data_IF_058795990807
#
_entry.id   IF_058795990807
#
_cell.length_a   1.000
_cell.length_b   1.000
_cell.length_c   1.000
_cell.angle_alpha   90.00
_cell.angle_beta   90.00
_cell.angle_gamma   90.00
#
_symmetry.space_group_name_H-M   'P 1'
#
loop_
_entity.id
_entity.type
_entity.pdbx_description
1 polymer ?
#
# COMPACT_ATOMS: atom_id res chain seq x y z
N UNK A 1 0.01 12.14 -11.75
CA UNK A 1 1.37 11.39 -11.30
C UNK A 1 1.45 11.30 -10.18
N UNK A 2 2.34 10.08 -9.54
CA UNK A 2 2.42 9.11 -9.05
C UNK A 2 3.88 9.67 -7.65
N UNK A 3 4.91 10.21 -8.63
CA UNK A 3 5.64 10.84 -7.77
C UNK A 3 6.33 12.21 -8.17
N UNK A 4 7.08 13.21 -7.54
CA UNK A 4 7.82 14.45 -8.02
C UNK A 4 8.95 14.32 -8.02
N UNK A 5 10.36 14.47 -9.11
CA UNK A 5 10.96 13.87 -8.58
C UNK A 5 12.05 15.92 -8.28
N UNK A 6 12.70 16.16 -7.38
CA UNK A 6 13.55 17.15 -7.26
C UNK A 6 14.66 17.19 -7.07
N UNK A 7 15.21 18.13 -8.51
CA UNK A 7 16.96 17.48 -9.00
C UNK A 7 17.72 19.01 -8.58
N UNK A 8 18.02 19.33 -9.22
CA UNK A 8 18.86 20.46 -8.62
C UNK A 8 18.36 21.40 -7.67
N UNK A 9 17.30 21.57 -7.40
CA UNK A 9 16.36 22.30 -6.29
C UNK A 9 16.91 21.63 -4.73
N UNK A 10 17.52 20.09 -4.58
CA UNK A 10 17.93 19.78 -3.73
C UNK A 10 19.36 19.26 -3.57
N UNK A 11 19.82 19.21 -5.03
CA UNK A 11 21.27 19.10 -5.15
C UNK A 11 22.11 20.14 -4.95
N UNK A 12 21.85 21.03 -5.48
CA UNK A 12 22.54 22.45 -5.49
C UNK A 12 21.74 23.79 -4.87
N UNK A 13 20.75 23.23 -4.47
CA UNK A 13 19.61 24.71 -3.96
C UNK A 13 20.59 25.17 -2.21
N UNK A 14 20.29 26.44 -2.17
CA UNK A 14 20.34 26.82 -0.75
C UNK A 14 19.46 26.29 0.43
N UNK A 15 18.17 25.81 0.15
CA UNK A 15 16.79 25.55 1.17
C UNK A 15 16.81 23.96 0.36
N UNK A 16 17.06 22.87 0.59
CA UNK A 16 16.47 21.53 0.02
C UNK A 16 15.72 21.16 0.97
N UNK A 17 15.60 21.49 2.08
CA UNK A 17 14.44 21.15 3.11
C UNK A 17 13.46 21.64 3.43
N UNK A 18 13.26 23.43 3.08
CA UNK A 18 12.07 24.03 2.75
C UNK A 18 11.43 23.85 1.22
N UNK A 19 12.54 23.65 0.20
CA UNK A 19 11.89 22.55 -1.19
C UNK A 19 10.94 21.77 -0.71
N UNK A 20 11.93 20.83 -0.60
CA UNK A 20 11.08 19.17 -0.09
C UNK A 20 9.53 19.52 0.95
N UNK A 21 9.55 20.59 1.60
CA UNK A 21 8.46 20.74 2.71
C UNK A 21 7.24 21.54 2.22
N UNK A 22 7.78 22.51 1.15
CA UNK A 22 7.01 23.29 0.68
C UNK A 22 6.52 22.65 -0.51
N UNK A 23 7.09 21.77 -1.65
CA UNK A 23 6.51 20.66 -2.32
C UNK A 23 5.37 19.52 -1.68
N UNK A 24 5.50 19.18 -0.47
CA UNK A 24 4.97 18.43 0.43
C UNK A 24 3.58 18.70 0.65
N UNK A 25 3.36 20.88 1.03
CA UNK A 25 2.52 21.32 1.01
C UNK A 25 1.63 21.10 0.06
N UNK A 26 2.02 21.17 -1.26
CA UNK A 26 1.44 21.38 -2.14
C UNK A 26 0.87 20.68 -2.79
N UNK A 27 1.12 19.19 -2.77
CA UNK A 27 1.13 17.57 -2.77
C UNK A 27 -0.05 17.93 -1.88
N UNK A 28 -0.04 17.93 -1.09
CA UNK A 28 -1.26 17.63 0.35
C UNK A 28 -2.46 18.42 -0.10
N UNK A 29 -2.16 19.64 -0.78
CA UNK A 29 -3.62 20.78 -1.18
C UNK A 29 -4.23 19.85 -2.36
N UNK A 30 -3.11 19.52 -3.31
CA UNK A 30 -3.45 19.21 -4.95
C UNK A 30 -4.37 17.81 -4.83
N UNK A 31 -4.05 16.70 -3.42
CA UNK A 31 -4.92 15.07 -2.81
C UNK A 31 -6.09 15.93 -2.31
N UNK A 32 -6.75 16.91 -2.28
CA UNK A 32 -7.54 17.26 -1.70
C UNK A 32 -8.63 17.47 -2.34
N UNK A 33 -8.31 18.24 -3.70
CA UNK A 33 -9.44 18.46 -4.60
C UNK A 33 -9.66 17.61 -5.28
N UNK A 34 -8.61 16.36 -5.79
CA UNK A 34 -8.74 15.28 -6.82
C UNK A 34 -9.96 14.53 -6.27
N UNK A 35 -10.77 14.57 -7.46
CA UNK A 35 -12.18 14.12 -7.66
C UNK A 35 -11.57 11.99 -7.90
N UNK A 36 -11.49 11.58 -6.80
CA UNK A 36 -11.32 10.27 -6.66
C UNK A 36 -12.34 9.17 -7.06
N UNK A 37 -13.92 9.95 -6.49
CA UNK A 37 -14.58 8.99 -7.30
C UNK A 37 -15.12 9.02 -8.93
N UNK A 38 -14.97 10.04 -9.25
CA UNK A 38 -14.82 10.24 -10.62
C UNK A 38 -13.46 9.39 -11.61
N UNK A 39 -12.51 9.39 -11.32
CA UNK A 39 -11.27 8.75 -11.15
C UNK A 39 -11.52 7.16 -11.58
N UNK A 40 -12.10 6.62 -10.44
CA UNK A 40 -12.23 5.37 -9.75
C UNK A 40 -13.13 4.83 -11.38
N UNK A 41 -14.33 5.56 -11.40
CA UNK A 41 -15.35 4.63 -12.57
C UNK A 41 -14.89 4.94 -13.31
N UNK A 42 -14.15 6.22 -14.01
CA UNK A 42 -13.39 5.70 -15.69
C UNK A 42 -12.70 4.96 -15.32
N UNK A 43 -11.86 4.59 -14.58
CA UNK A 43 -10.51 3.22 -14.41
C UNK A 43 -11.42 1.89 -14.53
N UNK A 44 -12.48 2.01 -13.89
CA UNK A 44 -13.18 0.96 -13.56
C UNK A 44 -13.71 0.56 -15.52
N UNK A 45 -14.49 1.03 -16.06
CA UNK A 45 -14.91 1.74 -17.00
C UNK A 45 -13.82 1.51 -18.27
N UNK A 46 -12.76 1.70 -18.03
CA UNK A 46 -11.40 1.81 -19.28
C UNK A 46 -10.61 -0.04 -18.99
N UNK A 47 -10.86 -0.29 -17.94
CA UNK A 47 -9.99 -1.74 -17.68
C UNK A 47 -11.21 -3.15 -18.47
N UNK A 48 -11.97 -2.52 -18.87
CA UNK A 48 -12.97 -3.35 -19.49
C UNK A 48 -13.92 -4.92 -18.72
N UNK A 49 -14.21 -6.35 -19.19
CA UNK A 49 -15.37 -7.07 -18.89
C UNK A 49 -14.38 -8.41 -19.55
N UNK A 50 -13.86 -9.60 -19.40
CA UNK A 50 -13.79 -9.83 -17.56
C UNK A 50 -12.37 -8.80 -17.19
N UNK A 51 -12.26 -9.32 -16.21
CA UNK A 51 -11.19 -8.75 -15.25
C UNK A 51 -10.30 -9.72 -14.77
N UNK A 52 -9.19 -9.52 -14.63
CA UNK A 52 -8.13 -10.91 -13.74
C UNK A 52 -8.75 -10.57 -12.56
N UNK A 53 -8.28 -11.80 -11.59
CA UNK A 53 -8.70 -12.20 -10.40
C UNK A 53 -7.96 -11.06 -9.67
N UNK A 54 -6.73 -10.75 -9.40
CA UNK A 54 -6.37 -9.35 -8.61
C UNK A 54 -6.54 -8.59 -8.79
N UNK A 55 -7.01 -8.11 -10.11
CA UNK A 55 -8.04 -6.92 -10.52
C UNK A 55 -9.07 -6.75 -10.22
N UNK A 56 -10.21 -7.62 -10.15
CA UNK A 56 -11.14 -7.66 -9.86
C UNK A 56 -11.20 -7.75 -7.96
N UNK A 57 -10.00 -8.06 -7.42
CA UNK A 57 -9.98 -7.76 -5.66
C UNK A 57 -9.85 -6.72 -5.35
N UNK A 58 -8.99 -6.41 -6.18
CA UNK A 58 -8.25 -4.83 -6.42
C UNK A 58 -9.32 -3.50 -6.35
N UNK A 59 -10.41 -3.46 -7.25
CA UNK A 59 -11.12 -2.86 -7.63
C UNK A 59 -12.30 -2.51 -6.53
N UNK A 60 -12.50 -3.91 -6.15
CA UNK A 60 -13.72 -4.42 -5.32
C UNK A 60 -13.22 -3.90 -3.59
N UNK A 61 -12.06 -4.00 -3.38
CA UNK A 61 -11.14 -3.67 -2.25
C UNK A 61 -11.63 -2.11 -2.10
N UNK A 62 -10.91 -1.72 -3.36
CA UNK A 62 -11.24 0.02 -3.23
C UNK A 62 -12.71 0.56 -2.91
N UNK A 63 -13.52 0.03 -3.99
CA UNK A 63 -15.27 -0.15 -3.78
C UNK A 63 -15.43 -0.27 -2.68
N UNK A 64 -15.25 -1.07 -1.75
CA UNK A 64 -15.42 -1.64 -0.49
C UNK A 64 -15.25 -0.31 0.73
N UNK A 65 -14.05 -0.06 0.58
CA UNK A 65 -13.45 0.90 1.59
C UNK A 65 -14.23 2.31 1.67
N UNK A 66 -14.59 2.66 -0.23
CA UNK A 66 -15.15 3.84 -0.43
C UNK A 66 -16.37 3.95 0.83
N UNK A 67 -17.11 3.15 0.04
CA UNK A 67 -18.79 2.42 0.89
C UNK A 67 -18.44 2.66 2.49
N UNK A 68 -17.76 2.00 2.85
CA UNK A 68 -18.08 1.82 4.74
C UNK A 68 -16.79 2.85 5.09
N UNK A 69 -16.67 4.06 4.64
CA UNK A 69 -15.66 5.25 4.54
C UNK A 69 -14.52 4.49 5.64
N UNK A 70 -13.70 3.69 5.14
CA UNK A 70 -12.45 3.05 5.71
C UNK A 70 -11.57 4.03 6.02
N UNK A 71 -10.93 3.85 6.99
CA UNK A 71 -9.55 5.08 7.02
C UNK A 71 -8.31 4.46 6.55
N UNK A 72 -8.33 3.39 6.26
CA UNK A 72 -7.57 1.92 5.54
C UNK A 72 -7.60 1.78 4.90
N UNK A 73 -6.83 1.18 3.89
CA UNK A 73 -7.18 -0.31 3.28
C UNK A 73 -5.30 -1.00 3.60
N UNK A 74 -5.65 -2.51 4.29
CA UNK A 74 -4.65 -3.08 4.68
C UNK A 74 -4.37 -4.26 3.80
N UNK A 75 -3.02 -4.36 2.37
CA UNK A 75 -3.03 -4.84 1.69
C UNK A 75 -1.80 -5.90 2.09
N UNK A 76 -1.58 -7.28 2.08
CA UNK A 76 -0.70 -8.10 2.44
C UNK A 76 -0.27 -8.43 0.83
N UNK A 77 0.87 -8.20 0.50
CA UNK A 77 1.75 -8.72 -0.87
C UNK A 77 3.15 -9.03 -0.38
N UNK A 78 3.42 -9.93 -1.32
CA UNK A 78 4.86 -10.75 -1.65
C UNK A 78 5.73 -9.93 -2.58
N UNK A 79 4.84 -9.23 -3.20
CA UNK A 79 5.57 -8.97 -4.81
C UNK A 79 5.20 -7.27 -4.93
N UNK A 80 4.55 -6.75 -4.25
CA UNK A 80 4.30 -5.49 -4.52
C UNK A 80 3.11 -4.72 -5.19
N UNK A 81 2.56 -6.47 -6.03
CA UNK A 81 1.55 -6.43 -7.48
C UNK A 81 0.12 -6.13 -7.02
N UNK A 82 -0.27 -6.98 -5.86
CA UNK A 82 -1.56 -6.51 -5.06
C UNK A 82 -1.61 -5.45 -4.99
N UNK A 83 -0.70 -4.58 -4.36
CA UNK A 83 -1.12 -3.10 -3.20
C UNK A 83 -1.16 -2.31 -4.75
N UNK A 84 0.16 -2.43 -5.80
CA UNK A 84 0.07 -1.39 -6.76
C UNK A 84 -1.51 -1.62 -7.70
N UNK A 85 -1.95 -2.59 -7.89
CA UNK A 85 -3.14 -2.53 -8.27
C UNK A 85 -4.21 -1.61 -8.03
N UNK A 86 -4.37 -2.01 -6.03
CA UNK A 86 -5.35 -1.32 -5.28
C UNK A 86 -4.71 0.64 -5.66
N UNK A 87 -3.48 0.73 -5.73
CA UNK A 87 -3.59 2.07 -5.78
C UNK A 87 -3.77 2.68 -7.12
N UNK A 88 -3.90 1.88 -8.09
CA UNK A 88 -4.28 2.40 -9.44
C UNK A 88 -5.45 2.59 -9.59
N UNK A 89 -6.58 2.03 -8.75
CA UNK A 89 -7.85 2.64 -8.35
C UNK A 89 -8.11 4.42 -7.71
N UNK A 90 -6.92 4.41 -6.85
CA UNK A 90 -6.62 6.11 -6.45
C UNK A 90 -7.73 5.96 -5.52
N UNK A 91 -7.62 5.07 -4.42
CA UNK A 91 -8.16 4.98 -3.10
C UNK A 91 -8.49 6.89 -2.19
N UNK A 92 -9.43 7.20 -1.92
CA UNK A 92 -9.38 8.29 -0.82
C UNK A 92 -8.54 8.39 0.30
N UNK A 93 -8.38 6.44 0.56
CA UNK A 93 -7.90 6.33 2.01
C UNK A 93 -5.97 5.67 1.19
N UNK A 94 -4.86 6.27 2.69
CA UNK A 94 -4.14 5.47 2.23
C UNK A 94 -4.19 3.89 2.52
N UNK A 95 -3.43 3.22 2.12
CA UNK A 95 -2.97 1.91 1.40
C UNK A 95 -1.39 1.38 2.21
N UNK A 96 -1.78 0.68 3.34
CA UNK A 96 -0.79 0.07 4.00
C UNK A 96 -0.19 -1.46 3.23
N UNK A 97 0.40 -1.19 2.51
CA UNK A 97 0.94 -2.08 1.79
C UNK A 97 1.83 -3.37 3.00
N UNK A 98 1.65 -4.32 3.25
CA UNK A 98 2.53 -5.09 4.17
C UNK A 98 3.25 -6.38 3.70
N UNK A 99 4.28 -6.23 3.56
CA UNK A 99 5.36 -6.75 2.66
C UNK A 99 5.61 -7.81 3.61
N UNK A 100 5.22 -8.98 3.29
CA UNK A 100 5.39 -10.30 3.93
C UNK A 100 6.92 -11.03 3.53
N UNK A 101 7.98 -11.07 4.28
CA UNK A 101 9.61 -10.95 3.71
C UNK A 101 9.38 -13.12 3.47
N UNK A 102 10.28 -13.15 2.44
CA UNK A 102 10.45 -14.26 2.43
C UNK A 102 11.74 -14.94 2.65
N UNK A 103 12.40 -15.71 3.53
CA UNK A 103 13.60 -16.12 3.71
C UNK A 103 13.73 -17.57 3.34
N UNK A 104 14.98 -17.46 1.99
CA UNK A 104 15.20 -18.63 1.27
C UNK A 104 16.40 -18.90 2.28
N UNK A 105 16.82 -20.34 2.62
CA UNK A 105 18.30 -20.57 3.10
C UNK A 105 18.50 -21.97 2.16
N UNK A 106 20.23 -21.17 1.62
CA UNK A 106 20.85 -22.12 1.05
C UNK A 106 21.65 -22.67 2.04
N UNK A 107 21.90 -24.70 1.91
CA UNK A 107 22.70 -24.81 3.27
C UNK A 107 24.01 -23.71 3.77
N UNK A 108 24.70 -23.17 3.75
CA UNK A 108 25.50 -21.99 3.57
C UNK A 108 24.99 -20.43 3.71
N UNK A 109 24.12 -20.26 3.27
CA UNK A 109 23.67 -18.93 3.50
C UNK A 109 22.12 -18.05 3.50
N UNK A 110 21.71 -17.74 4.46
CA UNK A 110 20.40 -17.08 4.73
C UNK A 110 20.23 -15.62 3.81
N UNK A 111 19.06 -15.75 3.11
CA UNK A 111 18.65 -14.64 2.25
C UNK A 111 17.58 -14.02 2.49
N UNK A 112 17.30 -12.77 2.65
CA UNK A 112 15.87 -12.13 2.94
C UNK A 112 15.61 -11.40 1.98
N UNK A 113 14.12 -11.56 1.50
CA UNK A 113 13.40 -11.03 0.09
C UNK A 113 12.43 -10.41 1.09
N UNK A 114 12.08 -9.06 0.34
CA UNK A 114 10.84 -8.34 0.77
C UNK A 114 11.13 -6.91 0.57
N UNK A 115 12.95 -6.44 1.27
CA UNK A 115 12.49 -5.29 1.87
C UNK A 115 12.92 -4.59 0.28
N UNK A 116 13.08 -4.84 -0.61
CA UNK A 116 13.24 -4.57 -1.73
C UNK A 116 12.34 -3.79 -2.61
N UNK A 117 10.78 -5.10 -2.93
CA UNK A 117 9.67 -4.77 -2.69
C UNK A 117 8.89 -3.79 -2.22
N UNK A 118 9.10 -3.35 -0.86
CA UNK A 118 8.39 -2.67 0.33
C UNK A 118 8.84 -1.14 -0.30
N UNK A 119 10.56 -1.15 -0.85
CA UNK A 119 11.34 0.33 -1.27
C UNK A 119 10.41 0.88 -2.42
N UNK A 120 10.59 0.04 -3.50
CA UNK A 120 10.13 0.26 -4.72
C UNK A 120 8.54 0.31 -4.80
N UNK A 121 7.66 -0.08 -4.12
CA UNK A 121 6.44 0.61 -3.52
C UNK A 121 6.18 1.78 -3.10
N UNK A 122 6.92 2.63 -2.34
CA UNK A 122 7.25 3.99 -1.92
C UNK A 122 7.08 5.07 -4.13
N UNK A 123 7.17 4.51 -5.32
CA UNK A 123 7.66 4.98 -6.04
C UNK A 123 5.70 5.35 -6.21
N UNK A 124 4.68 4.29 -5.99
CA UNK A 124 3.05 4.35 -6.04
C UNK A 124 2.62 4.98 -5.09
N UNK A 125 1.80 6.38 -5.23
CA UNK A 125 1.08 7.25 -4.57
C UNK A 125 0.25 6.08 -3.63
N UNK A 126 -0.29 6.95 -2.70
CA UNK A 126 -1.13 6.35 -1.62
C UNK A 126 -0.65 4.71 -1.06
N UNK A 127 0.67 4.04 -1.45
CA UNK A 127 1.04 3.24 -0.66
C UNK A 127 1.96 3.71 0.46
N UNK A 128 2.09 3.05 1.54
CA UNK A 128 2.28 3.45 2.81
C UNK A 128 3.07 1.87 3.11
N UNK A 129 4.26 1.29 2.53
CA UNK A 129 5.11 0.08 2.56
C UNK A 129 5.22 -0.29 3.93
N UNK A 130 5.14 -1.22 4.45
CA UNK A 130 5.41 -1.65 6.00
C UNK A 130 6.35 -3.23 5.66
N UNK A 131 7.28 -3.15 6.14
CA UNK A 131 8.11 -4.75 6.15
C UNK A 131 7.82 -6.02 7.47
N UNK A 132 6.94 -6.76 7.14
CA UNK A 132 6.79 -7.66 8.41
C UNK A 132 8.25 -8.14 8.85
N UNK A 133 7.19 -8.65 10.24
CA UNK A 133 8.74 -9.11 10.89
C UNK A 133 8.96 -10.37 10.61
N UNK A 134 10.05 -11.22 9.94
CA UNK A 134 10.01 -12.87 9.71
C UNK A 134 9.88 -13.61 10.87
N UNK A 135 9.70 -13.34 12.16
CA UNK A 135 9.91 -14.18 12.96
C UNK A 135 7.87 -14.73 13.35
N UNK A 136 7.40 -14.03 12.45
CA UNK A 136 6.13 -14.11 12.03
C UNK A 136 5.46 -14.96 10.78
N UNK A 137 5.99 -15.82 10.32
CA UNK A 137 6.04 -16.31 8.67
C UNK A 137 4.91 -16.92 8.83
N UNK A 138 4.67 -15.92 7.53
CA UNK A 138 2.88 -16.15 7.11
C UNK A 138 2.79 -18.03 6.53
N UNK A 139 3.93 -18.90 6.35
CA UNK A 139 3.80 -20.03 6.41
C UNK A 139 3.82 -20.89 7.56
N UNK A 140 1.96 -21.11 7.70
CA UNK A 140 1.66 -22.53 7.86
C UNK A 140 -0.07 -22.51 8.53
N UNK A 141 -0.10 -21.23 9.77
CA UNK A 141 -1.35 -21.51 10.35
C UNK A 141 -2.13 -19.90 10.61
N UNK A 142 -3.64 -19.88 10.10
CA UNK A 142 -4.24 -19.25 10.42
C UNK A 142 -3.85 -18.09 11.48
N UNK A 143 -3.29 -18.20 12.48
CA UNK A 143 -3.04 -17.47 13.49
C UNK A 143 -1.63 -16.23 13.27
N UNK A 144 -0.86 -16.38 12.36
CA UNK A 144 0.30 -15.69 12.20
C UNK A 144 -0.39 -15.01 11.08
N UNK A 145 -1.16 -14.31 10.30
CA UNK A 145 -1.79 -13.29 9.43
C UNK A 145 -2.37 -12.62 10.60
N UNK A 146 -3.30 -12.83 11.91
CA UNK A 146 -3.97 -12.37 13.05
C UNK A 146 -2.59 -11.16 13.60
N UNK A 147 -1.53 -12.14 14.17
CA UNK A 147 -0.61 -11.03 14.37
C UNK A 147 -0.15 -10.32 13.81
N UNK A 148 0.36 -10.81 12.68
CA UNK A 148 1.07 -9.57 11.56
C UNK A 148 0.14 -8.10 11.10
N UNK A 149 -1.66 -8.64 11.13
CA UNK A 149 -2.59 -7.86 11.02
C UNK A 149 -2.46 -6.71 11.99
N UNK A 150 -2.13 -7.24 13.50
CA UNK A 150 -2.30 -6.34 14.68
C UNK A 150 -0.91 -5.63 14.62
N UNK A 151 0.13 -5.87 14.03
CA UNK A 151 1.30 -4.89 13.56
C UNK A 151 1.25 -3.79 12.63
N UNK A 152 0.33 -4.70 11.93
CA UNK A 152 -0.15 -3.29 10.16
C UNK A 152 -1.26 -2.42 11.22
N UNK A 153 -1.88 -2.56 11.88
CA UNK A 153 -3.11 -1.69 12.83
C UNK A 153 -2.38 -1.01 13.60
N UNK A 154 -1.37 -1.34 14.65
CA UNK A 154 -0.83 -0.58 15.40
C UNK A 154 0.29 0.67 14.26
N UNK A 155 0.72 0.12 13.74
CA UNK A 155 1.77 0.60 13.05
C UNK A 155 0.85 1.80 12.33
N UNK A 156 -0.49 1.53 11.81
CA UNK A 156 -1.05 2.36 11.52
C UNK A 156 -2.28 3.53 12.88
N UNK A 157 -2.24 3.05 13.98
CA UNK A 157 -2.49 3.76 14.76
C UNK A 157 -1.46 5.12 15.27
N UNK A 158 -0.10 4.32 15.38
CA UNK A 158 1.13 4.91 15.46
C UNK A 158 1.54 6.03 14.62
N UNK A 159 0.94 5.82 13.14
CA UNK A 159 1.08 6.70 12.08
C UNK A 159 -0.07 7.78 11.93
N UNK A 160 -1.29 7.52 13.36
CA UNK A 160 -2.18 8.35 13.00
C UNK A 160 -3.17 7.97 11.86
N UNK A 161 -2.89 7.97 11.31
CA UNK A 161 -3.54 7.08 9.87
C UNK A 161 -5.15 5.98 10.33
N UNK A 162 -5.14 5.23 11.59
CA UNK A 162 -6.33 4.89 12.13
C UNK A 162 -6.53 5.46 13.45
N UNK A 163 -7.87 6.01 13.74
CA UNK A 163 -8.17 6.11 15.50
C UNK A 163 -8.76 5.02 15.65
N UNK A 164 -9.26 4.95 16.85
CA UNK A 164 -9.83 4.10 17.71
C UNK A 164 -11.63 4.27 16.97
N UNK A 165 -12.24 3.23 16.55
CA UNK A 165 -13.33 2.84 16.14
C UNK A 165 -13.33 2.75 14.65
N UNK A 166 -12.14 3.30 14.37
CA UNK A 166 -12.38 3.37 12.78
C UNK A 166 -12.25 2.24 11.96
N UNK A 167 -12.70 2.27 10.86
CA UNK A 167 -13.33 0.82 9.84
C UNK A 167 -12.45 0.58 9.05
N UNK A 168 -11.61 -0.29 8.82
CA UNK A 168 -10.41 -1.15 7.84
C UNK A 168 -10.47 -2.08 6.68
N UNK A 169 -10.50 -1.52 5.60
CA UNK A 169 -10.42 -3.13 4.56
C UNK A 169 -9.02 -3.79 4.62
N UNK A 170 -9.22 -4.90 4.53
CA UNK A 170 -8.21 -6.15 4.56
C UNK A 170 -8.24 -6.82 3.09
N UNK A 171 -7.29 -6.58 2.35
CA UNK A 171 -7.03 -7.56 1.11
C UNK A 171 -5.73 -8.23 1.60
N UNK A 172 -5.97 -9.90 1.03
CA UNK A 172 -5.32 -10.26 1.49
C UNK A 172 -5.37 -12.03 0.60
N UNK A 173 -4.16 -12.80 0.07
CA UNK A 173 -5.01 -13.78 -1.14
C UNK A 173 -4.19 -14.90 -0.20
N UNK A 174 -5.46 -15.95 0.18
CA UNK A 174 -4.68 -16.98 0.71
C UNK A 174 -4.53 -18.22 0.05
N UNK A 175 -4.42 -18.31 -1.09
CA UNK A 175 -3.88 -19.09 -1.46
C UNK A 175 -4.99 -19.47 -2.94
N UNK A 176 -4.16 -20.53 -3.75
CA UNK A 176 -5.50 -20.84 -5.09
C UNK A 176 -5.91 -22.44 -4.71
N UNK A 177 -7.11 -22.85 -4.61
CA UNK A 177 -7.93 -24.09 -3.96
C UNK A 177 -7.23 -24.63 -5.37
N UNK A 178 -6.16 -25.30 -5.28
CA UNK A 178 -6.04 -27.27 -5.95
C UNK A 178 -6.94 -28.02 -5.35
#
# INVERSE_FOLDING_TARGET
SDAILLGAETLRGLYPVETVSTVGKICAEAEKVFNQDLYFKKTVKNVGEPMSHLESIASTAVRAAIKVKASAIICFTSSGRAARLIAKYRPTMPVISVVIPRLKTNQLRWTFSGAFEARQSLIVRGLFPMLADPQHPAESKSGSNESVLKVALDHGKASGVIKPHDRVVVCQKLGDAS
#
